data_IF_498547540889
#
_entry.id   IF_498547540889
#
_cell.length_a   1.000
_cell.length_b   1.000
_cell.length_c   1.000
_cell.angle_alpha   90.00
_cell.angle_beta   90.00
_cell.angle_gamma   90.00
#
_symmetry.space_group_name_H-M   'P 1'
#
loop_
_entity.id
_entity.type
_entity.pdbx_description
1 polymer ?
#
# COMPACT_ATOMS: atom_id res chain seq x y z
N UNK A 1 -33.19 0.25 -47.28
CA UNK A 1 -32.79 0.68 -45.49
C UNK A 1 -31.71 0.02 -44.88
N UNK A 2 -30.47 0.40 -44.62
CA UNK A 2 -29.09 -0.52 -44.17
C UNK A 2 -29.58 0.22 -42.72
N UNK A 3 -30.32 -0.71 -41.80
CA UNK A 3 -30.03 -0.36 -40.47
C UNK A 3 -29.63 -1.99 -40.07
N UNK A 4 -28.98 -1.92 -38.96
CA UNK A 4 -28.90 -3.15 -38.52
C UNK A 4 -30.15 -3.92 -37.88
N UNK A 5 -30.44 -5.09 -38.28
CA UNK A 5 -31.57 -5.83 -37.68
C UNK A 5 -31.59 -5.97 -36.16
N UNK A 6 -32.76 -5.57 -36.05
CA UNK A 6 -33.49 -5.08 -34.23
C UNK A 6 -32.20 -5.78 -33.13
N UNK A 7 -32.36 -7.68 -33.84
CA UNK A 7 -31.70 -8.10 -32.79
C UNK A 7 -30.36 -8.04 -32.59
N UNK A 8 -29.60 -7.43 -33.94
CA UNK A 8 -28.09 -6.72 -33.74
C UNK A 8 -27.62 -5.80 -32.62
N UNK A 9 -29.32 -4.72 -32.95
CA UNK A 9 -29.23 -3.99 -32.28
C UNK A 9 -28.95 -4.04 -30.49
N UNK A 10 -30.17 -4.55 -30.57
CA UNK A 10 -30.51 -5.31 -29.01
C UNK A 10 -29.61 -5.55 -28.66
N UNK A 11 -28.65 -6.45 -28.93
CA UNK A 11 -27.02 -7.17 -28.82
C UNK A 11 -25.65 -6.26 -28.59
N UNK A 12 -25.70 -5.48 -29.56
CA UNK A 12 -24.94 -4.03 -29.73
C UNK A 12 -24.44 -3.38 -28.54
N UNK A 13 -26.47 -3.16 -28.32
CA UNK A 13 -26.51 -2.43 -26.79
C UNK A 13 -26.32 -2.64 -25.61
N UNK A 14 -27.09 -4.37 -25.56
CA UNK A 14 -26.52 -4.80 -24.05
C UNK A 14 -25.50 -4.74 -23.94
N UNK A 15 -24.32 -5.36 -24.72
CA UNK A 15 -22.68 -5.25 -25.20
C UNK A 15 -22.04 -4.14 -24.29
N UNK A 16 -22.39 -3.05 -25.20
CA UNK A 16 -21.94 -1.43 -24.66
C UNK A 16 -22.30 -1.41 -23.30
N UNK A 17 -23.57 -0.72 -23.32
CA UNK A 17 -24.33 -0.61 -21.68
C UNK A 17 -23.70 -1.82 -20.45
N UNK A 18 -23.31 -2.82 -20.74
CA UNK A 18 -22.98 -3.78 -19.73
C UNK A 18 -21.40 -3.96 -20.38
N UNK A 19 -20.62 -2.99 -20.97
CA UNK A 19 -19.25 -3.07 -20.84
C UNK A 19 -18.93 -1.84 -19.80
N UNK A 20 -19.64 -0.49 -20.55
CA UNK A 20 -19.63 0.55 -19.87
C UNK A 20 -19.52 0.86 -18.78
N UNK A 21 -21.18 0.27 -18.23
CA UNK A 21 -21.54 0.52 -17.07
C UNK A 21 -20.93 -0.14 -15.65
N UNK A 22 -19.92 -0.99 -15.77
CA UNK A 22 -19.21 -1.47 -14.64
C UNK A 22 -17.99 -0.69 -14.59
N UNK A 23 -17.33 -0.11 -16.11
CA UNK A 23 -15.89 0.40 -16.03
C UNK A 23 -16.47 2.04 -15.23
N UNK A 24 -17.55 2.81 -15.51
CA UNK A 24 -18.27 3.78 -15.07
C UNK A 24 -18.34 3.67 -13.01
N UNK A 25 -18.93 2.68 -13.03
CA UNK A 25 -18.78 2.57 -11.33
C UNK A 25 -17.74 1.97 -10.73
N UNK A 26 -16.94 1.39 -11.11
CA UNK A 26 -15.38 1.69 -10.51
C UNK A 26 -14.67 2.53 -10.82
N UNK A 27 -14.69 3.48 -11.89
CA UNK A 27 -13.88 5.07 -11.77
C UNK A 27 -14.63 5.90 -11.21
N UNK A 28 -16.09 6.12 -10.70
CA UNK A 28 -16.90 6.64 -10.16
C UNK A 28 -16.57 6.36 -8.43
N UNK A 29 -16.44 5.24 -8.11
CA UNK A 29 -15.70 4.53 -6.91
C UNK A 29 -14.52 4.81 -6.42
N UNK A 30 -13.53 4.84 -6.93
CA UNK A 30 -11.91 5.78 -6.95
C UNK A 30 -12.44 7.10 -7.13
N UNK A 31 -13.03 6.90 -7.85
CA UNK A 31 -12.89 9.38 -7.38
C UNK A 31 -13.53 9.57 -6.15
N UNK A 32 -14.80 8.77 -5.88
CA UNK A 32 -15.60 9.24 -4.52
C UNK A 32 -14.86 8.67 -3.61
N UNK A 33 -13.74 7.73 -3.66
CA UNK A 33 -12.40 7.28 -2.15
C UNK A 33 -11.80 8.40 -2.70
N UNK A 34 -11.03 9.16 -3.35
CA UNK A 34 -10.17 10.25 -3.72
C UNK A 34 -10.20 11.58 -3.19
N UNK A 35 -12.17 12.27 -3.54
CA UNK A 35 -12.07 12.96 -2.77
C UNK A 35 -12.84 12.80 -1.57
N UNK A 36 -13.05 12.30 -1.11
CA UNK A 36 -12.98 11.84 1.00
C UNK A 36 -11.94 12.14 1.22
N UNK A 37 -10.77 11.20 1.04
CA UNK A 37 -9.43 11.08 1.50
C UNK A 37 -9.08 13.05 1.39
N UNK A 38 -9.17 13.47 0.24
CA UNK A 38 -8.98 14.29 0.06
C UNK A 38 -9.35 15.49 0.80
N UNK A 39 -10.65 15.42 0.95
CA UNK A 39 -11.24 16.54 2.23
C UNK A 39 -10.96 16.29 3.52
N UNK A 40 -10.44 14.78 3.94
CA UNK A 40 -9.85 14.81 5.23
C UNK A 40 -8.56 15.49 5.18
N UNK A 41 -7.77 15.18 4.57
CA UNK A 41 -6.34 15.59 4.46
C UNK A 41 -6.05 17.04 4.34
N UNK A 42 -7.65 17.76 4.03
CA UNK A 42 -7.24 19.20 3.59
C UNK A 42 -8.72 19.87 4.67
N UNK A 43 -8.56 18.61 6.03
CA UNK A 43 -9.56 19.27 7.01
C UNK A 43 -10.74 20.21 6.70
N UNK A 44 -11.06 19.62 5.45
CA UNK A 44 -12.57 20.41 4.61
C UNK A 44 -13.18 19.45 5.54
N UNK A 45 -13.32 18.17 5.93
CA UNK A 45 -14.30 17.28 6.70
C UNK A 45 -12.96 16.51 7.96
N UNK A 46 -14.26 16.44 9.10
CA UNK A 46 -12.92 15.48 9.82
C UNK A 46 -12.99 14.06 9.74
N UNK A 47 -11.86 13.79 10.84
CA UNK A 47 -11.92 12.25 10.43
C UNK A 47 -13.30 11.08 10.22
N UNK A 48 -13.82 11.16 11.79
CA UNK A 48 -14.66 10.54 11.46
C UNK A 48 -16.03 10.61 10.27
N UNK A 49 -16.09 11.88 9.63
CA UNK A 49 -17.16 12.06 8.57
C UNK A 49 -16.47 11.39 7.61
N UNK A 50 -15.14 11.65 7.31
CA UNK A 50 -14.49 10.43 6.19
C UNK A 50 -14.64 9.40 6.32
N UNK A 51 -14.51 8.78 7.39
CA UNK A 51 -15.02 7.01 7.67
C UNK A 51 -16.52 6.26 7.72
N UNK A 52 -17.41 7.63 7.98
CA UNK A 52 -18.94 7.69 7.78
C UNK A 52 -19.08 7.44 5.86
N UNK A 53 -18.28 9.02 5.47
CA UNK A 53 -18.63 8.92 3.93
C UNK A 53 -18.10 7.40 3.17
N UNK A 54 -16.71 6.92 3.33
CA UNK A 54 -16.28 5.71 3.08
C UNK A 54 -17.00 4.51 3.54
N UNK A 55 -17.76 4.59 4.47
CA UNK A 55 -18.49 3.37 4.85
C UNK A 55 -19.61 3.36 3.78
N UNK A 56 -20.63 4.75 3.85
CA UNK A 56 -21.51 4.53 3.29
C UNK A 56 -21.75 4.86 1.51
N UNK A 57 -20.63 5.09 1.34
CA UNK A 57 -20.31 5.55 -0.34
C UNK A 57 -19.38 4.54 -1.48
N UNK A 58 -18.59 4.10 -0.58
CA UNK A 58 -17.30 2.64 -0.90
C UNK A 58 -17.96 1.32 -0.58
N UNK A 59 -19.09 1.11 0.56
CA UNK A 59 -19.42 0.22 1.26
C UNK A 59 -18.30 -0.67 2.20
N UNK A 60 -17.52 0.27 2.36
CA UNK A 60 -16.37 -0.49 3.07
C UNK A 60 -16.92 -0.58 4.73
N UNK A 61 -16.53 -1.81 5.19
CA UNK A 61 -16.62 -2.27 7.18
C UNK A 61 -15.85 -0.46 7.60
N UNK A 62 -16.08 -0.85 9.01
CA UNK A 62 -15.79 -0.04 9.49
C UNK A 62 -14.14 0.18 9.68
N UNK A 63 -13.69 -0.80 9.76
CA UNK A 63 -12.06 -1.76 9.92
C UNK A 63 -11.05 -1.05 8.79
N UNK A 64 -12.09 -1.43 7.76
CA UNK A 64 -11.39 -0.97 6.01
C UNK A 64 -11.24 0.63 5.70
N UNK A 65 -12.19 0.93 6.37
CA UNK A 65 -12.85 2.82 5.97
C UNK A 65 -11.41 3.44 6.91
N UNK A 66 -11.24 2.99 8.43
CA UNK A 66 -10.04 3.09 9.10
C UNK A 66 -8.50 3.18 8.30
N UNK A 67 -8.28 2.08 7.65
CA UNK A 67 -7.46 1.83 7.89
C UNK A 67 -7.19 1.80 5.91
N UNK A 68 -7.91 2.65 5.55
CA UNK A 68 -7.71 3.39 4.02
C UNK A 68 -7.17 4.86 4.62
N UNK A 69 -8.10 5.75 5.64
CA UNK A 69 -7.81 7.19 6.19
C UNK A 69 -6.43 6.75 6.69
N UNK A 70 -5.80 5.87 7.52
CA UNK A 70 -4.42 5.76 8.21
C UNK A 70 -3.91 5.60 7.30
N UNK A 71 -3.61 4.79 6.11
CA UNK A 71 -2.45 4.98 5.13
C UNK A 71 -2.68 6.17 4.79
N UNK A 72 -3.78 6.76 4.05
CA UNK A 72 -3.76 7.91 2.90
C UNK A 72 -3.40 9.34 3.48
N UNK A 73 -3.72 9.27 5.00
CA UNK A 73 -3.16 10.58 5.75
C UNK A 73 -1.99 10.18 6.48
N UNK A 74 -1.17 9.51 6.17
CA UNK A 74 0.39 9.04 6.92
C UNK A 74 0.10 8.92 8.31
N UNK A 75 -0.78 8.82 8.90
CA UNK A 75 -0.80 8.36 10.63
C UNK A 75 -0.63 7.10 11.00
N UNK A 76 -0.39 6.38 10.62
CA UNK A 76 0.62 5.06 10.61
C UNK A 76 1.86 5.42 10.08
N UNK A 77 2.32 6.58 9.99
CA UNK A 77 3.38 6.52 8.91
C UNK A 77 3.57 6.32 7.98
N UNK A 78 4.82 6.47 6.55
CA UNK A 78 4.50 6.27 5.59
C UNK A 78 6.15 4.89 5.97
N UNK A 79 5.49 4.18 5.14
CA UNK A 79 6.44 2.72 5.34
C UNK A 79 7.80 3.27 4.94
N UNK A 80 8.90 2.70 5.48
CA UNK A 80 10.35 2.96 5.31
C UNK A 80 10.92 1.76 4.76
N UNK A 81 10.37 0.84 4.76
CA UNK A 81 11.00 -0.53 4.40
C UNK A 81 9.90 -1.37 3.48
N UNK A 82 10.37 -2.34 2.66
CA UNK A 82 9.05 -3.47 1.77
C UNK A 82 8.25 -4.24 2.84
N UNK A 83 8.96 -4.60 3.83
CA UNK A 83 8.42 -5.31 4.55
C UNK A 83 7.03 -4.37 5.74
N UNK A 84 7.56 -3.42 6.23
CA UNK A 84 6.34 -2.54 6.52
C UNK A 84 5.79 -2.41 5.74
N UNK A 85 5.74 -2.05 4.20
CA UNK A 85 4.73 -1.98 2.99
C UNK A 85 3.80 -3.22 3.06
N UNK A 86 4.80 -4.51 3.43
CA UNK A 86 4.08 -5.39 3.09
C UNK A 86 2.77 -5.61 4.55
N UNK A 87 3.52 -5.66 5.77
CA UNK A 87 2.88 -5.80 7.01
C UNK A 87 1.19 -4.96 6.66
N UNK A 88 1.33 -3.86 6.43
CA UNK A 88 0.19 -2.37 5.97
C UNK A 88 -0.80 -3.47 5.19
N UNK A 89 -0.41 -3.96 3.77
CA UNK A 89 -0.88 -5.01 3.40
C UNK A 89 -1.46 -5.84 3.84
N UNK A 90 -1.04 -6.79 4.48
CA UNK A 90 -1.21 -8.21 5.48
C UNK A 90 -2.66 -7.68 6.56
N UNK A 91 -2.01 -6.92 7.25
CA UNK A 91 -3.05 -6.02 8.23
C UNK A 91 -4.24 -6.08 7.31
N UNK A 92 -4.16 -5.02 6.48
CA UNK A 92 -5.58 -4.89 5.43
C UNK A 92 -6.30 -6.04 5.53
N UNK A 93 -5.62 -7.67 4.86
CA UNK A 93 -6.16 -8.56 4.46
C UNK A 93 -6.73 -9.44 5.59
N UNK A 94 -6.18 -8.85 6.88
CA UNK A 94 -6.81 -9.67 7.98
C UNK A 94 -7.63 -8.86 8.67
N UNK A 95 -7.78 -7.48 8.21
CA UNK A 95 -9.41 -6.60 8.69
C UNK A 95 -10.20 -6.73 7.16
N UNK A 96 -9.95 -7.64 6.29
CA UNK A 96 -11.01 -7.92 5.33
C UNK A 96 -11.54 -9.65 5.89
N UNK A 97 -11.33 -10.11 6.96
CA UNK A 97 -11.28 -11.38 7.04
C UNK A 97 -10.24 -12.27 6.06
N UNK A 98 -9.50 -11.85 5.09
CA UNK A 98 -9.19 -12.63 4.32
C UNK A 98 -8.06 -13.10 5.15
N UNK A 99 -7.07 -14.61 4.72
CA UNK A 99 -6.26 -15.05 5.03
C UNK A 99 -5.16 -14.27 4.73
N UNK A 100 -4.16 -14.01 5.60
CA UNK A 100 -3.26 -13.02 6.50
C UNK A 100 -1.96 -13.57 6.71
N UNK A 101 -0.61 -13.22 6.40
CA UNK A 101 0.61 -13.61 7.46
C UNK A 101 1.11 -12.36 7.64
N UNK A 102 0.91 -12.68 9.12
CA UNK A 102 1.63 -11.97 10.36
C UNK A 102 3.28 -12.25 9.79
N UNK A 103 3.81 -10.37 9.68
CA UNK A 103 5.14 -10.20 9.68
C UNK A 103 5.78 -9.98 11.22
N UNK A 104 6.52 -10.67 11.65
CA UNK A 104 7.02 -10.41 13.00
C UNK A 104 7.98 -9.08 13.12
N UNK A 105 8.28 -8.59 14.07
CA UNK A 105 8.61 -6.72 14.29
C UNK A 105 9.84 -7.00 14.07
N UNK A 106 10.72 -7.99 14.76
CA UNK A 106 12.17 -8.25 14.38
C UNK A 106 12.34 -8.37 13.20
N UNK A 107 11.83 -9.07 12.27
CA UNK A 107 12.27 -9.03 10.91
C UNK A 107 12.36 -7.54 9.95
N UNK A 108 11.33 -6.77 10.32
CA UNK A 108 10.73 -5.31 9.85
C UNK A 108 11.97 -4.38 10.48
N UNK A 109 12.28 -4.77 11.88
CA UNK A 109 13.41 -4.46 12.53
C UNK A 109 15.11 -4.34 11.75
N UNK A 110 15.24 -5.62 11.74
CA UNK A 110 16.26 -6.28 10.22
C UNK A 110 16.56 -5.22 9.31
N UNK A 111 15.38 -5.39 8.20
CA UNK A 111 15.17 -4.87 7.26
C UNK A 111 15.67 -3.53 7.03
N UNK A 112 15.23 -2.41 8.20
CA UNK A 112 15.36 -1.19 8.60
C UNK A 112 17.08 -1.04 8.73
N UNK A 113 17.14 -1.83 9.79
CA UNK A 113 18.71 -2.04 10.25
C UNK A 113 19.50 -1.84 9.07
N UNK A 114 19.37 -2.79 7.97
CA UNK A 114 20.23 -3.11 6.93
C UNK A 114 20.71 -2.00 5.93
N UNK A 115 18.86 -1.42 5.58
CA UNK A 115 19.25 -0.21 5.00
C UNK A 115 19.56 0.88 5.26
N UNK A 116 19.44 0.92 6.61
CA UNK A 116 20.13 2.17 7.73
C UNK A 116 21.93 2.54 7.09
N UNK A 117 22.46 0.87 7.10
CA UNK A 117 23.69 0.80 7.05
C UNK A 117 23.90 0.71 5.61
N UNK A 118 23.29 0.19 4.56
CA UNK A 118 23.67 0.48 2.84
C UNK A 118 23.02 2.28 2.75
N UNK A 119 22.33 2.70 3.51
CA UNK A 119 22.28 4.62 3.02
C UNK A 119 23.56 5.03 3.31
N UNK A 120 24.06 5.17 4.94
CA UNK A 120 25.33 5.31 5.38
C UNK A 120 27.23 4.56 4.41
N UNK A 121 26.99 3.74 3.87
CA UNK A 121 27.87 3.48 3.10
C UNK A 121 27.62 3.91 1.81
N UNK A 122 26.29 4.17 0.72
CA UNK A 122 26.77 5.23 0.33
C UNK A 122 26.65 6.40 0.20
N UNK A 123 26.53 7.02 1.45
CA UNK A 123 26.90 7.97 1.68
C UNK A 123 28.52 8.83 2.21
N UNK A 124 28.89 7.51 2.07
CA UNK A 124 30.30 7.62 3.07
C UNK A 124 31.23 7.45 1.93
N UNK A 125 30.88 6.57 0.89
CA UNK A 125 31.28 6.49 -0.23
C UNK A 125 30.88 7.80 -1.42
N UNK A 126 29.73 8.21 -1.39
CA UNK A 126 29.79 9.55 -1.82
C UNK A 126 30.30 11.13 -1.55
N UNK A 127 30.60 11.07 -0.20
CA UNK A 127 31.47 12.20 0.44
C UNK A 127 33.06 11.82 -0.02
N UNK A 128 33.08 10.68 0.22
CA UNK A 128 35.14 10.04 -0.02
C UNK A 128 35.53 10.26 1.16
N UNK A 129 35.06 9.86 2.24
CA UNK A 129 35.27 9.22 3.87
C UNK A 129 36.35 8.58 3.48
N UNK A 130 36.78 8.41 4.91
CA UNK A 130 38.22 7.53 5.03
C UNK A 130 38.14 6.08 4.79
N UNK A 131 38.97 4.97 3.83
CA UNK A 131 38.96 3.76 3.70
C UNK A 131 38.18 3.07 4.77
N UNK A 132 39.02 3.17 5.88
CA UNK A 132 38.46 2.60 7.49
C UNK A 132 37.38 2.43 7.80
N UNK A 133 36.37 3.52 7.13
CA UNK A 133 35.33 3.89 7.73
C UNK A 133 34.38 2.99 6.78
N UNK A 134 34.97 2.99 5.59
CA UNK A 134 34.17 2.37 4.32
C UNK A 134 34.01 1.16 4.61
N UNK A 135 35.32 0.28 4.73
CA UNK A 135 35.48 -0.82 5.24
C UNK A 135 34.50 -1.45 6.74
N UNK A 136 34.79 -0.67 7.58
CA UNK A 136 33.72 -1.21 8.82
C UNK A 136 32.38 -0.67 8.29
N UNK A 137 31.52 -0.02 7.15
CA UNK A 137 30.45 -0.04 7.19
C UNK A 137 29.53 -1.50 6.07
N UNK A 138 30.99 -1.65 5.25
CA UNK A 138 30.78 -2.86 4.15
C UNK A 138 31.08 -4.39 5.03
N UNK A 139 31.31 -4.00 6.23
CA UNK A 139 31.34 -5.19 7.59
C UNK A 139 29.90 -5.74 7.72
N UNK A 140 29.51 -4.46 8.48
CA UNK A 140 28.36 -4.30 9.12
C UNK A 140 27.08 -4.34 8.45
N UNK A 141 27.12 -4.43 6.93
CA UNK A 141 26.35 -4.58 5.58
C UNK A 141 25.98 -6.06 5.54
N UNK A 142 27.12 -6.41 5.63
CA UNK A 142 27.28 -8.06 5.34
C UNK A 142 26.46 -8.66 6.73
N UNK A 143 26.64 -8.23 8.05
CA UNK A 143 26.19 -8.54 9.41
C UNK A 143 24.81 -8.38 9.31
N UNK A 144 24.45 -7.00 8.82
CA UNK A 144 22.86 -7.03 8.80
C UNK A 144 22.10 -7.79 7.48
N UNK A 145 22.86 -8.02 6.38
CA UNK A 145 22.14 -9.00 6.17
C UNK A 145 22.23 -9.76 6.36
N UNK A 146 23.30 -10.64 7.35
CA UNK A 146 23.01 -12.34 7.10
C UNK A 146 21.94 -12.10 8.01
N UNK A 147 22.04 -11.39 8.86
CA UNK A 147 21.05 -11.28 10.05
C UNK A 147 19.21 -11.48 9.44
N UNK A 148 19.24 -10.48 8.50
CA UNK A 148 17.87 -10.17 7.95
C UNK A 148 17.32 -11.61 7.34
N UNK A 149 18.27 -12.07 6.67
CA UNK A 149 17.72 -12.92 5.63
C UNK A 149 17.96 -14.54 6.50
N UNK A 150 18.28 -14.58 7.92
CA UNK A 150 18.20 -15.30 8.48
C UNK A 150 16.87 -15.43 9.25
N UNK A 151 16.53 -14.50 9.98
CA UNK A 151 15.50 -14.10 10.27
C UNK A 151 14.41 -14.55 9.18
N UNK A 152 14.65 -13.48 8.03
CA UNK A 152 13.69 -14.43 7.01
C UNK A 152 13.48 -16.15 7.13
N UNK A 153 14.22 -16.59 6.76
CA UNK A 153 14.30 -17.98 6.66
C UNK A 153 13.16 -18.90 7.93
N UNK A 154 13.20 -17.98 9.13
CA UNK A 154 13.06 -18.46 10.41
C UNK A 154 11.70 -18.18 10.40
N UNK A 155 10.85 -16.98 9.69
CA UNK A 155 10.01 -17.26 9.81
C UNK A 155 9.06 -17.20 8.61
N UNK A 156 9.48 -17.53 7.46
CA UNK A 156 9.11 -18.82 6.13
C UNK A 156 9.10 -17.15 5.34
N UNK A 157 9.41 -15.96 5.74
CA UNK A 157 8.78 -14.61 5.00
C UNK A 157 9.68 -14.18 3.39
#
# INVERSE_FOLDING_TARGET
ETGLSSTIAEKLYKWIVKNEAPQRVEETRALTRALIIKGVKKEVIDRNTGLELLMRHQNYAQAEAAFVLDVELGALGSPETPLEFRQLVEEYRASQGLEFKEIPQEVIEAEKALLSVQAQLTQAKSKGEEQEVIDQLEVELAEAQVRFDMLKVEHEL
#
